data_IF_766701282124
#
_entry.id   IF_766701282124
#
_cell.length_a   1.000
_cell.length_b   1.000
_cell.length_c   1.000
_cell.angle_alpha   90.00
_cell.angle_beta   90.00
_cell.angle_gamma   90.00
#
_symmetry.space_group_name_H-M   'P 1'
#
loop_
_entity.id
_entity.type
_entity.pdbx_description
1 polymer ?
#
# COMPACT_ATOMS: atom_id res chain seq x y z
N UNK A 1 6.03 28.00 -10.18
CA UNK A 1 6.75 27.01 -8.91
C UNK A 1 6.34 25.56 -9.59
N UNK A 2 7.37 25.15 -9.96
CA UNK A 2 7.66 23.87 -10.79
C UNK A 2 7.71 22.42 -10.23
N UNK A 3 6.72 21.78 -10.02
CA UNK A 3 6.50 20.66 -9.99
C UNK A 3 8.03 19.62 -10.35
N UNK A 4 8.58 19.75 -9.70
CA UNK A 4 10.42 19.08 -9.70
C UNK A 4 10.51 17.76 -8.82
N UNK A 5 9.23 17.59 -8.27
CA UNK A 5 9.37 16.13 -7.89
C UNK A 5 9.17 14.96 -8.82
N UNK A 6 8.61 14.77 -9.85
CA UNK A 6 8.11 13.39 -10.92
C UNK A 6 9.26 13.74 -11.69
N UNK A 7 10.26 14.44 -11.95
CA UNK A 7 11.77 14.13 -12.44
C UNK A 7 13.07 13.17 -11.31
N UNK A 8 12.11 13.27 -10.21
CA UNK A 8 13.09 12.10 -9.43
C UNK A 8 12.74 10.64 -8.73
N UNK A 9 11.67 10.85 -9.68
CA UNK A 9 11.09 9.13 -9.27
C UNK A 9 11.93 7.78 -10.23
N UNK A 10 12.16 7.21 -9.53
CA UNK A 10 12.85 5.75 -9.59
C UNK A 10 12.11 4.51 -9.93
N UNK A 11 12.51 3.50 -10.15
CA UNK A 11 11.92 2.40 -10.80
C UNK A 11 11.22 1.76 -9.36
N UNK A 12 12.28 2.20 -7.81
CA UNK A 12 11.70 1.28 -6.69
C UNK A 12 10.24 2.73 -6.29
N UNK A 13 10.38 4.01 -6.50
CA UNK A 13 9.35 4.56 -5.88
C UNK A 13 8.12 4.37 -6.61
N UNK A 14 8.22 4.00 -8.40
CA UNK A 14 6.65 3.60 -8.87
C UNK A 14 6.49 2.11 -8.14
N UNK A 15 7.23 1.07 -8.03
CA UNK A 15 6.64 -0.51 -6.86
C UNK A 15 6.20 0.30 -5.89
N UNK A 16 6.55 1.20 -5.09
CA UNK A 16 5.94 1.77 -4.05
C UNK A 16 4.51 2.17 -4.10
N UNK A 17 4.89 3.58 -5.09
CA UNK A 17 3.38 3.96 -5.19
C UNK A 17 1.97 2.94 -6.15
N UNK A 18 2.58 2.06 -6.46
CA UNK A 18 1.56 0.89 -6.95
C UNK A 18 1.43 -0.23 -5.64
N UNK A 19 2.18 -0.28 -4.83
CA UNK A 19 2.04 -0.72 -3.31
C UNK A 19 0.71 0.11 -2.71
N UNK A 20 0.97 1.23 -2.22
CA UNK A 20 0.27 2.66 -1.94
C UNK A 20 -1.22 2.20 -2.82
N UNK A 21 -1.18 1.94 -3.66
CA UNK A 21 -2.39 2.26 -4.80
C UNK A 21 -3.29 0.76 -4.57
N UNK A 22 -2.80 -0.28 -4.43
CA UNK A 22 -3.11 -1.74 -3.72
C UNK A 22 -3.58 -1.71 -2.17
N UNK A 23 -3.01 -0.91 -1.35
CA UNK A 23 -3.72 -1.13 -0.08
C UNK A 23 -4.60 -0.01 -0.25
N UNK A 24 -4.71 1.12 -1.00
CA UNK A 24 -6.16 1.91 -1.37
C UNK A 24 -7.23 1.20 -1.26
N UNK A 25 -7.27 0.10 -2.61
CA UNK A 25 -8.10 -0.54 -3.05
C UNK A 25 -8.40 -1.69 -1.99
N UNK A 26 -7.49 -1.97 -1.09
CA UNK A 26 -7.89 -2.60 -0.55
C UNK A 26 -8.85 -2.21 0.77
N UNK A 27 -8.67 -1.24 1.37
CA UNK A 27 -9.25 -0.23 2.06
C UNK A 27 -11.03 -0.31 1.27
N UNK A 28 -10.92 -0.24 -0.10
CA UNK A 28 -12.07 0.29 -0.63
C UNK A 28 -13.10 -1.32 -0.62
N UNK A 29 -11.84 -2.34 -1.26
CA UNK A 29 -13.01 -3.41 -0.64
C UNK A 29 -13.34 -3.66 0.70
N UNK A 30 -12.63 -3.71 1.62
CA UNK A 30 -12.96 -3.79 2.66
C UNK A 30 -14.60 -3.84 3.21
N UNK A 31 -15.03 -2.58 2.53
CA UNK A 31 -16.77 -2.49 2.64
C UNK A 31 -17.16 -3.36 1.97
N UNK A 32 -17.19 -4.11 0.74
CA UNK A 32 -17.88 -4.77 -0.44
C UNK A 32 -17.60 -6.56 0.07
N UNK A 33 -16.59 -6.55 0.00
CA UNK A 33 -16.01 -7.95 -0.32
C UNK A 33 -14.69 -8.15 0.93
N UNK A 34 -14.86 -8.61 2.21
CA UNK A 34 -13.95 -9.29 2.81
C UNK A 34 -12.90 -9.72 2.55
N UNK A 35 -13.24 -10.62 1.44
CA UNK A 35 -12.25 -12.20 1.38
C UNK A 35 -11.20 -11.25 0.01
N UNK A 36 -11.75 -10.25 -0.88
CA UNK A 36 -10.87 -9.45 -1.75
C UNK A 36 -9.87 -8.59 -1.18
N UNK A 37 -10.38 -7.90 -0.04
CA UNK A 37 -9.38 -7.07 0.72
C UNK A 37 -8.33 -7.79 1.20
N UNK A 38 -8.39 -8.88 2.16
CA UNK A 38 -7.63 -9.72 2.43
C UNK A 38 -6.59 -9.98 1.31
N UNK A 39 -6.97 -10.12 0.28
CA UNK A 39 -6.15 -10.53 -1.24
C UNK A 39 -5.42 -9.68 -1.37
N UNK A 40 -5.72 -8.30 -1.51
CA UNK A 40 -5.15 -7.23 -2.07
C UNK A 40 -4.48 -6.61 -1.06
N UNK A 41 -4.42 -7.12 0.63
CA UNK A 41 -3.58 -6.73 1.79
C UNK A 41 -2.33 -8.13 1.78
N UNK A 42 -2.78 -8.62 0.85
CA UNK A 42 -1.53 -9.90 0.85
C UNK A 42 -0.77 -9.43 -0.74
N UNK A 43 -1.35 -9.15 -1.42
CA UNK A 43 -0.71 -8.70 -2.53
C UNK A 43 0.24 -7.45 -2.59
N UNK A 44 -0.27 -6.53 -1.88
CA UNK A 44 0.12 -5.38 -0.97
C UNK A 44 1.49 -5.44 -0.30
N UNK A 45 1.55 -6.49 0.61
CA UNK A 45 2.95 -6.99 0.96
C UNK A 45 3.58 -7.70 0.08
N UNK A 46 3.33 -8.64 -0.76
CA UNK A 46 4.03 -8.91 -1.89
C UNK A 46 4.91 -7.60 -2.61
N UNK A 47 4.62 -6.69 -3.03
CA UNK A 47 4.61 -5.57 -3.80
C UNK A 47 5.60 -4.15 -2.78
N UNK A 48 5.39 -4.78 -1.75
CA UNK A 48 6.22 -3.68 -0.62
C UNK A 48 7.64 -4.76 -0.22
N UNK A 49 7.82 -5.82 -0.50
CA UNK A 49 9.06 -6.82 -0.61
C UNK A 49 9.70 -6.93 -1.80
N UNK A 50 8.89 -6.28 -2.56
CA UNK A 50 9.75 -6.16 -4.45
C UNK A 50 10.19 -4.85 -4.72
N UNK A 51 9.42 -3.50 -4.03
CA UNK A 51 10.16 -2.28 -3.95
C UNK A 51 11.77 -2.30 -3.18
N UNK A 52 11.37 -2.85 -2.28
CA UNK A 52 12.76 -2.74 -1.38
C UNK A 52 14.12 -3.65 -1.79
N UNK A 53 13.37 -4.74 -2.68
CA UNK A 53 14.37 -5.74 -3.17
C UNK A 53 15.22 -4.58 -4.84
N UNK A 54 14.01 -3.81 -5.29
CA UNK A 54 14.54 -3.14 -6.22
C UNK A 54 15.79 -2.10 -6.13
N UNK A 55 15.12 -1.05 -5.00
CA UNK A 55 16.05 -0.39 -4.22
C UNK A 55 17.21 -0.88 -4.08
N UNK A 56 17.12 -2.07 -3.61
CA UNK A 56 18.64 -1.82 -3.05
C UNK A 56 19.50 -2.76 -4.27
N UNK A 57 18.90 -2.96 -5.48
CA UNK A 57 19.59 -3.20 -6.55
C UNK A 57 19.87 -1.57 -7.36
N UNK A 58 18.65 -0.96 -7.70
CA UNK A 58 18.75 0.04 -8.90
C UNK A 58 19.11 1.21 -8.53
N UNK A 59 18.98 1.46 -6.66
CA UNK A 59 18.84 2.32 -5.84
C UNK A 59 17.47 3.46 -5.62
N UNK A 60 17.90 3.99 -4.47
CA UNK A 60 16.61 4.53 -3.99
C UNK A 60 16.45 6.23 -4.12
N UNK A 61 15.70 6.61 -4.28
CA UNK A 61 15.55 8.03 -4.65
C UNK A 61 15.42 9.37 -3.38
N UNK A 62 15.84 10.37 -3.13
CA UNK A 62 15.61 10.84 -1.80
C UNK A 62 14.20 11.27 -1.15
N UNK A 63 13.26 10.64 -2.21
CA UNK A 63 11.53 10.60 -1.48
C UNK A 63 11.40 9.36 -1.57
N UNK A 64 12.01 8.28 -1.40
CA UNK A 64 11.32 6.52 -2.16
C UNK A 64 11.25 6.69 -0.35
N UNK A 65 11.95 6.62 0.93
CA UNK A 65 11.40 6.50 2.06
C UNK A 65 10.61 6.96 2.57
N UNK A 66 10.39 8.29 2.06
CA UNK A 66 8.62 8.98 2.58
C UNK A 66 7.64 8.66 1.64
N UNK A 67 7.61 7.44 0.66
CA UNK A 67 6.87 7.42 -0.34
C UNK A 67 6.60 5.82 0.59
N UNK A 68 7.45 5.30 0.72
CA UNK A 68 7.62 3.85 1.10
C UNK A 68 6.76 3.70 2.96
N UNK A 69 6.95 4.28 3.65
CA UNK A 69 6.18 4.62 4.83
C UNK A 69 4.99 5.35 4.73
N UNK A 70 4.65 6.22 3.70
CA UNK A 70 3.01 6.62 3.47
C UNK A 70 2.49 4.83 2.53
N UNK A 71 2.79 4.53 2.17
CA UNK A 71 2.26 3.19 1.66
C UNK A 71 2.02 2.46 2.54
N UNK A 72 3.03 2.38 3.39
CA UNK A 72 2.89 1.30 4.35
C UNK A 72 2.22 1.32 5.40
N UNK A 73 1.76 2.43 5.68
CA UNK A 73 0.59 3.17 6.48
C UNK A 73 -0.67 2.54 5.72
N UNK A 74 -0.78 2.91 4.72
CA UNK A 74 -2.34 2.54 3.70
C UNK A 74 -1.91 1.03 3.75
N UNK A 75 -1.19 0.02 3.28
CA UNK A 75 -1.16 -1.55 3.14
C UNK A 75 -1.35 -1.88 4.18
N UNK A 76 -0.53 -1.73 5.39
CA UNK A 76 -0.35 -2.52 6.81
C UNK A 76 -1.36 -1.64 7.85
N UNK A 77 -1.70 -0.70 7.86
CA UNK A 77 -2.06 0.07 9.00
C UNK A 77 -3.68 0.27 8.76
N UNK A 78 -3.89 1.02 7.78
CA UNK A 78 -5.11 1.26 7.68
C UNK A 78 -5.92 0.14 7.08
N UNK A 79 -5.61 -0.21 5.91
CA UNK A 79 -6.55 -1.25 5.58
C UNK A 79 -6.45 -2.75 6.49
N UNK A 80 -5.77 -3.50 6.91
CA UNK A 80 -6.10 -4.35 7.99
C UNK A 80 -6.75 -3.47 9.15
N UNK A 81 -6.97 -2.52 9.27
CA UNK A 81 -7.42 -2.24 10.62
C UNK A 81 -8.70 -2.18 10.40
N UNK A 82 -9.40 -1.80 9.13
CA UNK A 82 -10.62 -1.38 8.65
C UNK A 82 -11.10 -2.72 8.11
N UNK A 83 -10.43 -3.78 7.61
CA UNK A 83 -10.73 -5.33 7.36
C UNK A 83 -11.53 -5.97 8.98
N UNK A 84 -10.88 -5.60 9.83
CA UNK A 84 -11.21 -5.98 11.35
C UNK A 84 -12.19 -5.03 11.79
N UNK A 85 -12.35 -3.94 11.51
CA UNK A 85 -13.79 -3.27 11.84
C UNK A 85 -15.04 -3.65 11.36
N UNK A 86 -14.61 -4.02 9.64
CA UNK A 86 -15.97 -4.11 8.96
C UNK A 86 -16.24 -5.85 9.55
N UNK A 87 -15.00 -6.67 9.54
CA UNK A 87 -15.76 -7.68 10.57
C UNK A 87 -16.55 -7.97 11.70
N UNK A 88 -16.09 -7.16 12.63
CA UNK A 88 -16.52 -7.26 14.10
C UNK A 88 -17.91 -6.92 14.00
N UNK A 89 -18.17 -5.59 13.20
CA UNK A 89 -19.10 -5.02 12.97
C UNK A 89 -20.56 -6.05 12.44
N UNK A 90 -19.84 -6.45 11.10
CA UNK A 90 -20.38 -7.36 10.74
C UNK A 90 -21.58 -8.83 11.63
N UNK A 91 -20.18 -9.18 12.38
CA UNK A 91 -20.60 -10.43 13.37
C UNK A 91 -21.44 -9.81 14.17
N UNK A 92 -21.67 -8.53 14.80
CA UNK A 92 -22.38 -8.37 16.28
C UNK A 92 -23.79 -7.57 15.31
N UNK A 93 -24.08 -7.69 14.29
CA UNK A 93 -24.88 -7.57 13.47
C UNK A 93 -26.13 -8.80 13.77
N UNK A 94 -25.68 -9.99 14.23
CA UNK A 94 -26.76 -10.84 14.47
C UNK A 94 -26.84 -11.30 15.80
#
# INVERSE_FOLDING_TARGET
MYLRFVDRLGLADAVTVANAAVGFLAVIAATVDVTLAARLILLAAIADGLDGVVARHRGSTPAGPYLDSLADVASFGVAPALLVAVVVVDTASF
#
